data_IF_430045234598
#
_entry.id   IF_430045234598
#
_cell.length_a   1.000
_cell.length_b   1.000
_cell.length_c   1.000
_cell.angle_alpha   90.00
_cell.angle_beta   90.00
_cell.angle_gamma   90.00
#
_symmetry.space_group_name_H-M   'P 1'
#
loop_
_entity.id
_entity.type
_entity.pdbx_description
1 polymer ?
#
# COMPACT_ATOMS: atom_id res chain seq x y z
N UNK A 1 27.95 13.10 0.15
CA UNK A 1 26.67 12.58 -0.12
C UNK A 1 25.97 13.00 -0.70
N UNK A 2 25.11 12.72 -1.41
CA UNK A 2 23.94 13.63 -2.54
C UNK A 2 22.84 13.70 -1.47
N UNK A 3 22.91 15.23 -0.90
CA UNK A 3 21.20 15.79 -0.53
C UNK A 3 20.15 15.79 -1.36
N UNK A 4 19.20 16.08 -0.59
CA UNK A 4 17.69 15.96 -1.50
C UNK A 4 17.28 17.08 -2.59
N UNK A 5 18.16 17.77 -2.08
CA UNK A 5 18.45 19.11 -3.61
C UNK A 5 19.23 18.56 -4.85
N UNK A 6 20.33 17.74 -4.69
CA UNK A 6 20.63 16.92 -5.83
C UNK A 6 19.92 15.90 -6.62
N UNK A 7 18.65 15.18 -5.79
CA UNK A 7 17.71 13.98 -6.14
C UNK A 7 16.55 15.19 -6.61
N UNK A 8 16.54 16.46 -6.27
CA UNK A 8 15.16 17.27 -7.15
C UNK A 8 16.02 17.67 -8.20
N UNK A 9 17.03 18.01 -8.68
CA UNK A 9 17.78 18.54 -9.71
C UNK A 9 17.67 17.20 -10.75
N UNK A 10 18.06 15.73 -10.39
CA UNK A 10 17.69 14.82 -11.00
C UNK A 10 16.08 14.55 -11.15
N UNK A 11 15.54 15.08 -10.70
CA UNK A 11 13.66 14.90 -11.20
C UNK A 11 13.40 15.94 -12.43
N UNK A 12 13.74 17.50 -12.09
CA UNK A 12 13.47 18.49 -13.18
C UNK A 12 14.33 18.09 -14.49
N UNK A 13 15.47 17.08 -14.37
CA UNK A 13 16.66 16.81 -15.51
C UNK A 13 15.07 15.76 -16.01
N UNK A 14 14.54 14.75 -15.46
CA UNK A 14 13.84 13.33 -15.92
C UNK A 14 12.85 14.13 -16.51
N UNK A 15 11.92 14.71 -15.79
CA UNK A 15 10.99 15.71 -16.32
C UNK A 15 11.23 16.93 -17.68
N UNK A 16 12.41 17.03 -17.95
CA UNK A 16 12.49 17.48 -18.94
C UNK A 16 12.59 19.34 -18.87
N UNK A 17 12.62 19.85 -17.60
CA UNK A 17 11.79 20.73 -17.37
C UNK A 17 13.17 21.68 -16.70
N UNK A 18 13.10 23.28 -16.87
CA UNK A 18 13.79 24.46 -16.20
C UNK A 18 13.99 24.65 -14.87
N UNK A 19 14.97 24.34 -13.96
CA UNK A 19 14.90 24.52 -12.86
C UNK A 19 13.73 25.85 -12.44
N UNK A 20 14.06 26.91 -13.06
CA UNK A 20 13.02 27.82 -12.92
C UNK A 20 11.27 27.56 -13.43
N UNK A 21 11.13 26.75 -14.32
CA UNK A 21 9.83 26.06 -14.71
C UNK A 21 9.52 25.62 -13.43
N UNK A 22 10.41 24.51 -12.71
CA UNK A 22 10.28 23.55 -11.51
C UNK A 22 9.81 24.62 -9.76
N UNK A 23 10.97 25.58 -9.86
CA UNK A 23 10.50 27.27 -9.18
C UNK A 23 8.82 27.23 -9.08
N UNK A 24 8.51 27.29 -10.53
CA UNK A 24 7.17 28.12 -10.75
C UNK A 24 6.12 27.10 -10.32
N UNK A 25 6.38 25.78 -10.32
CA UNK A 25 5.43 24.76 -10.83
C UNK A 25 4.79 24.24 -9.16
N UNK A 26 6.55 24.45 -8.26
CA UNK A 26 5.89 24.23 -7.64
C UNK A 26 5.77 25.69 -6.09
N UNK A 27 5.52 26.42 -7.04
CA UNK A 27 5.35 27.84 -6.33
C UNK A 27 6.30 28.36 -4.91
N UNK A 28 7.53 27.93 -5.83
CA UNK A 28 9.06 28.46 -4.86
C UNK A 28 9.75 29.84 -5.58
N UNK A 29 10.35 30.50 -4.77
CA UNK A 29 10.57 31.86 -5.39
C UNK A 29 11.71 31.19 -6.91
N UNK A 30 11.57 32.38 -7.74
CA UNK A 30 12.40 32.65 -8.80
C UNK A 30 14.25 31.72 -8.48
N UNK A 31 14.69 30.49 -9.18
CA UNK A 31 16.41 30.63 -8.83
C UNK A 31 16.40 29.81 -7.59
N UNK A 32 14.83 29.64 -6.74
CA UNK A 32 15.18 28.66 -5.15
C UNK A 32 16.02 27.42 -5.09
N UNK A 33 15.89 26.51 -6.85
CA UNK A 33 16.43 25.16 -7.05
C UNK A 33 17.93 25.34 -6.76
N UNK A 34 17.97 26.53 -7.95
CA UNK A 34 19.84 26.98 -8.35
C UNK A 34 20.69 26.95 -7.21
N UNK A 35 19.69 27.71 -6.33
CA UNK A 35 20.74 28.56 -5.26
C UNK A 35 20.86 27.42 -3.95
N UNK A 36 19.52 26.52 -4.31
CA UNK A 36 20.19 25.47 -2.94
C UNK A 36 20.84 24.69 -3.19
N UNK A 37 21.04 24.29 -4.78
CA UNK A 37 21.83 23.47 -5.34
C UNK A 37 23.51 24.05 -4.92
N UNK A 38 23.70 25.26 -5.54
CA UNK A 38 25.10 26.28 -5.33
C UNK A 38 25.48 26.10 -4.26
N UNK A 39 24.68 26.15 -2.82
CA UNK A 39 24.92 26.62 -1.35
C UNK A 39 24.56 25.11 -0.86
N UNK A 40 24.72 24.14 -1.51
CA UNK A 40 24.36 22.41 -0.78
C UNK A 40 23.41 23.09 0.28
N UNK A 41 22.60 23.43 0.22
CA UNK A 41 21.80 24.18 1.31
C UNK A 41 20.58 22.41 1.72
N UNK A 42 20.07 22.33 2.91
CA UNK A 42 18.90 21.81 3.25
C UNK A 42 17.84 21.80 2.64
N UNK A 43 16.56 20.99 2.23
CA UNK A 43 15.45 21.41 1.41
C UNK A 43 14.59 21.12 2.87
N UNK A 44 13.67 22.71 2.73
CA UNK A 44 12.69 22.24 3.88
C UNK A 44 11.64 21.67 4.10
N UNK A 45 10.69 21.19 5.02
CA UNK A 45 9.46 20.22 4.38
C UNK A 45 8.40 20.83 4.09
N UNK A 46 8.13 22.39 3.64
CA UNK A 46 7.22 23.09 3.13
C UNK A 46 7.62 22.59 1.76
N UNK A 47 8.91 22.41 1.20
CA UNK A 47 9.02 22.51 -0.42
C UNK A 47 8.55 20.93 -0.82
N UNK A 48 9.20 20.22 0.33
CA UNK A 48 9.12 18.75 0.02
C UNK A 48 7.42 18.56 -0.34
N UNK A 49 6.56 19.05 0.46
CA UNK A 49 5.26 18.37 0.90
C UNK A 49 4.67 19.22 -0.73
N UNK A 50 4.86 20.54 -1.25
CA UNK A 50 4.49 21.34 -2.47
C UNK A 50 4.86 20.20 -3.71
N UNK A 51 5.99 19.45 -3.37
CA UNK A 51 6.87 18.59 -4.63
C UNK A 51 5.81 17.76 -4.85
N UNK A 52 5.32 16.79 -3.59
CA UNK A 52 4.30 15.78 -3.13
C UNK A 52 3.11 16.05 -3.90
N UNK A 53 2.37 17.27 -3.86
CA UNK A 53 1.24 17.57 -4.10
C UNK A 53 1.02 17.93 -5.67
N UNK A 54 2.50 17.92 -6.74
CA UNK A 54 2.30 18.58 -7.48
C UNK A 54 3.23 17.16 -8.81
N UNK A 55 3.97 16.54 -7.56
CA UNK A 55 4.11 15.43 -8.70
C UNK A 55 4.04 14.04 -7.56
N UNK A 56 2.63 13.78 -7.67
CA UNK A 56 2.03 12.68 -6.81
C UNK A 56 2.94 11.13 -7.23
N UNK A 57 3.91 11.62 -8.47
CA UNK A 57 4.38 10.02 -8.71
C UNK A 57 5.59 10.11 -8.39
N UNK A 58 6.34 10.99 -7.76
CA UNK A 58 7.63 11.05 -7.34
C UNK A 58 7.70 10.70 -6.10
N UNK A 59 8.84 9.57 -5.52
CA UNK A 59 8.76 9.15 -4.75
C UNK A 59 9.81 10.12 -3.52
N UNK A 60 8.96 10.41 -2.32
CA UNK A 60 9.39 11.55 -1.35
C UNK A 60 10.70 10.63 -0.64
N UNK A 61 10.42 9.48 -0.43
CA UNK A 61 11.07 8.61 0.85
C UNK A 61 12.72 8.86 -0.30
N UNK A 62 12.58 8.56 -1.94
CA UNK A 62 13.76 8.52 -2.58
C UNK A 62 14.71 9.98 -2.45
N UNK A 63 13.48 10.52 -2.15
CA UNK A 63 14.11 12.49 -2.25
C UNK A 63 15.05 12.86 -1.60
N UNK A 64 14.64 12.16 -0.10
CA UNK A 64 15.05 12.33 1.31
C UNK A 64 16.29 11.64 1.52
N UNK A 65 16.13 9.89 1.50
CA UNK A 65 16.83 9.22 1.64
C UNK A 65 17.94 8.30 1.03
N UNK A 66 17.43 8.35 -0.48
CA UNK A 66 18.11 8.27 -1.41
C UNK A 66 17.80 6.51 -2.19
N UNK A 67 17.21 6.14 -0.89
CA UNK A 67 16.94 4.50 -1.26
C UNK A 67 15.21 4.48 -1.67
N UNK A 68 15.34 3.15 -2.83
CA UNK A 68 14.12 2.77 -3.61
C UNK A 68 14.23 3.52 -5.22
N UNK A 69 13.49 3.77 -5.77
CA UNK A 69 13.52 4.48 -6.99
C UNK A 69 12.57 6.01 -7.25
N UNK A 70 13.37 6.84 -7.97
CA UNK A 70 12.70 8.07 -7.81
C UNK A 70 11.41 8.10 -8.58
N UNK A 71 10.77 7.42 -9.33
CA UNK A 71 9.39 7.44 -9.42
C UNK A 71 8.38 6.33 -8.91
N UNK A 72 7.63 6.42 -8.74
CA UNK A 72 6.70 5.30 -7.89
C UNK A 72 5.46 6.07 -7.39
N UNK A 73 4.25 5.51 -7.96
CA UNK A 73 2.97 6.33 -6.94
C UNK A 73 3.21 4.81 -6.24
N UNK A 74 3.34 5.23 -4.58
CA UNK A 74 2.78 4.97 -3.12
C UNK A 74 1.03 4.82 -3.88
N UNK A 75 0.43 3.48 -4.51
CA UNK A 75 -0.61 3.30 -4.23
C UNK A 75 -0.82 2.63 -3.20
N UNK A 76 0.47 2.62 -1.98
CA UNK A 76 1.05 1.48 -1.32
C UNK A 76 1.42 2.32 0.15
N UNK A 77 0.84 3.60 0.13
CA UNK A 77 1.03 4.29 1.31
C UNK A 77 0.00 4.64 2.35
N UNK A 78 -0.90 3.88 2.36
CA UNK A 78 -1.77 3.49 3.51
C UNK A 78 -1.52 2.03 3.79
N UNK A 79 -0.93 1.35 3.43
CA UNK A 79 -0.48 -0.34 3.33
C UNK A 79 1.04 -0.26 3.88
N UNK A 80 2.01 -0.04 4.94
CA UNK A 80 2.75 -0.38 5.59
C UNK A 80 2.84 -0.48 6.84
N UNK A 81 1.93 -1.50 7.28
CA UNK A 81 2.71 -2.52 8.20
C UNK A 81 1.81 -3.41 9.22
N UNK A 82 1.57 -4.75 7.95
CA UNK A 82 1.72 -5.64 8.22
C UNK A 82 2.46 -6.24 7.53
N UNK A 83 3.18 -7.39 8.39
CA UNK A 83 4.11 -8.38 7.14
C UNK A 83 2.99 -8.81 6.77
N UNK A 84 2.84 -8.81 5.33
CA UNK A 84 2.04 -10.17 4.70
C UNK A 84 2.41 -11.00 5.43
N UNK A 85 2.46 -12.02 6.20
CA UNK A 85 2.47 -13.23 6.44
C UNK A 85 2.02 -13.95 5.06
N UNK A 86 2.69 -14.36 4.19
CA UNK A 86 2.98 -15.67 3.55
C UNK A 86 2.39 -16.39 3.53
N UNK A 87 0.92 -17.35 3.78
CA UNK A 87 1.09 -18.59 4.59
C UNK A 87 1.60 -18.86 3.09
N UNK A 88 2.52 -20.28 4.23
CA UNK A 88 2.97 -21.74 3.36
C UNK A 88 1.78 -22.48 2.60
N UNK A 89 1.94 -22.62 1.95
CA UNK A 89 0.95 -23.33 0.76
C UNK A 89 0.48 -24.67 1.97
N UNK A 90 1.40 -25.09 3.11
CA UNK A 90 0.66 -26.25 3.88
C UNK A 90 -0.50 -25.67 5.28
N UNK A 91 -0.22 -24.56 5.20
CA UNK A 91 -0.62 -23.64 6.45
C UNK A 91 -2.31 -23.23 5.32
N UNK A 92 -2.31 -22.64 3.84
CA UNK A 92 -3.40 -22.60 3.10
C UNK A 92 -4.36 -24.01 3.32
N UNK A 93 -4.10 -24.99 3.18
CA UNK A 93 -4.00 -26.59 3.02
C UNK A 93 -4.90 -26.94 4.28
N UNK A 94 -4.35 -26.39 5.53
CA UNK A 94 -4.82 -26.84 6.57
C UNK A 94 -6.03 -26.34 6.92
N UNK A 95 -6.12 -24.93 6.41
CA UNK A 95 -7.38 -23.62 6.72
C UNK A 95 -8.21 -24.25 5.60
N UNK A 96 -8.41 -25.10 4.31
CA UNK A 96 -9.29 -25.24 3.46
C UNK A 96 -9.72 -26.80 4.10
N UNK A 97 -8.75 -27.46 4.45
CA UNK A 97 -9.52 -29.05 5.08
C UNK A 97 -10.38 -28.00 6.29
N UNK A 98 -10.14 -27.60 7.40
CA UNK A 98 -10.47 -27.23 8.52
C UNK A 98 -11.82 -26.89 8.03
N UNK A 99 -12.20 -25.92 6.91
CA UNK A 99 -13.47 -25.54 6.38
C UNK A 99 -13.99 -26.49 5.60
N UNK A 100 -13.87 -27.37 5.04
CA UNK A 100 -14.63 -28.00 4.78
C UNK A 100 -14.97 -29.13 5.69
N UNK A 101 -14.80 -29.54 6.95
CA UNK A 101 -14.71 -30.37 7.62
C UNK A 101 -16.02 -29.89 8.43
N UNK A 102 -15.81 -28.55 8.97
CA UNK A 102 -16.66 -27.60 9.46
C UNK A 102 -18.28 -27.74 8.86
N UNK A 103 -18.11 -27.76 7.80
CA UNK A 103 -19.13 -27.26 6.67
C UNK A 103 -20.09 -28.84 6.57
N UNK A 104 -19.34 -30.10 6.36
CA UNK A 104 -19.81 -31.43 6.75
C UNK A 104 -20.49 -31.86 7.79
N UNK A 105 -19.67 -31.19 9.03
CA UNK A 105 -20.30 -31.63 10.36
C UNK A 105 -21.59 -31.26 10.41
N UNK A 106 -21.74 -29.81 10.23
CA UNK A 106 -23.04 -28.81 10.01
C UNK A 106 -23.94 -29.51 9.15
N UNK A 107 -23.62 -29.93 8.29
CA UNK A 107 -24.95 -30.60 7.15
C UNK A 107 -25.33 -31.62 7.72
N UNK A 108 -23.99 -32.52 8.48
CA UNK A 108 -25.03 -34.16 8.92
C UNK A 108 -25.43 -33.68 10.00
N UNK A 109 -25.25 -32.59 10.88
CA UNK A 109 -26.30 -32.23 11.81
C UNK A 109 -27.23 -31.72 11.73
N UNK A 110 -27.66 -31.01 10.63
CA UNK A 110 -29.11 -30.38 10.44
C UNK A 110 -29.73 -31.55 9.92
N UNK A 111 -29.21 -32.39 8.99
CA UNK A 111 -29.44 -33.99 8.03
C UNK A 111 -30.44 -34.87 9.54
N UNK A 112 -29.38 -35.31 10.49
CA UNK A 112 -29.64 -35.69 11.76
C UNK A 112 -30.91 -35.38 12.58
N UNK A 113 -30.89 -33.85 12.22
CA UNK A 113 -31.92 -33.21 13.30
C UNK A 113 -33.27 -33.65 12.40
N UNK A 114 -33.53 -33.32 11.07
CA UNK A 114 -34.49 -33.66 10.00
C UNK A 114 -34.56 -34.77 10.84
N UNK A 115 -34.07 -36.36 10.48
CA UNK A 115 -34.40 -37.53 10.30
C UNK A 115 -34.90 -37.24 11.73
N UNK A 116 -34.22 -37.34 12.61
CA UNK A 116 -35.31 -37.56 14.05
C UNK A 116 -36.48 -36.83 14.01
N UNK A 117 -36.80 -35.41 13.61
CA UNK A 117 -38.04 -34.95 13.47
C UNK A 117 -39.31 -35.74 13.14
N UNK A 118 -38.60 -36.24 11.85
CA UNK A 118 -39.48 -37.21 10.97
C UNK A 118 -39.56 -38.68 11.39
N UNK A 119 -39.22 -39.16 12.54
CA UNK A 119 -39.23 -40.51 13.23
C UNK A 119 -40.01 -40.05 13.72
N UNK A 120 -39.95 -39.01 14.95
CA UNK A 120 -40.96 -38.74 15.95
C UNK A 120 -42.17 -37.98 15.63
N UNK A 121 -42.73 -37.62 14.08
CA UNK A 121 -44.20 -37.40 13.62
C UNK A 121 -44.68 -38.40 13.20
N UNK A 122 -43.64 -39.53 12.46
CA UNK A 122 -44.50 -40.81 11.84
C UNK A 122 -44.89 -41.94 13.16
N UNK A 123 -44.03 -41.85 14.41
CA UNK A 123 -44.03 -42.29 15.58
C UNK A 123 -45.50 -41.84 16.15
N UNK A 124 -45.84 -40.39 16.47
CA UNK A 124 -47.01 -40.05 16.78
C UNK A 124 -48.21 -39.84 15.76
N UNK A 125 -47.81 -40.13 14.24
CA UNK A 125 -49.41 -40.53 13.62
C UNK A 125 -49.68 -42.22 14.01
N UNK A 126 -48.95 -42.85 14.11
CA UNK A 126 -48.90 -44.75 14.24
C UNK A 126 -49.54 -44.91 15.66
N UNK A 127 -49.81 -44.01 16.97
CA UNK A 127 -50.45 -44.17 17.93
C UNK A 127 -51.69 -43.52 18.69
#
# INVERSE_FOLDING_TARGET
MAKAIDRIFSIIQSLGMSARQFDMSIGASNGYTLRMKKNNASVGSDILERIVEKYPFVNINWVVTGHGTMFGTDSSSAEQHMPEKKLTYKEVEAIIEQKIKAHQEDELKNLMDKIKTEISTAKNEAN
#
